data_IF_745393226433
#
_entry.id   IF_745393226433
#
_cell.length_a   1.000
_cell.length_b   1.000
_cell.length_c   1.000
_cell.angle_alpha   90.00
_cell.angle_beta   90.00
_cell.angle_gamma   90.00
#
_symmetry.space_group_name_H-M   'P 1'
#
loop_
_entity.id
_entity.type
_entity.pdbx_description
1 polymer ?
#
# COMPACT_ATOMS: atom_id res chain seq x y z
N UNK A 1 -16.71 19.72 3.39
CA UNK A 1 -14.94 19.67 2.88
C UNK A 1 -15.00 19.36 1.67
N UNK A 2 -15.77 17.65 1.25
CA UNK A 2 -15.44 16.92 0.27
C UNK A 2 -15.53 17.47 -0.79
N UNK A 3 -17.06 18.40 -0.75
CA UNK A 3 -17.48 19.27 -2.69
C UNK A 3 -15.88 20.78 -2.54
N UNK A 4 -15.90 21.07 -1.29
CA UNK A 4 -14.11 22.11 -1.62
C UNK A 4 -13.44 21.11 -2.17
N UNK A 5 -12.65 20.05 -1.86
CA UNK A 5 -11.50 19.57 -2.46
C UNK A 5 -11.92 18.54 -3.50
N UNK A 6 -12.92 18.81 -4.05
CA UNK A 6 -12.97 17.87 -5.72
C UNK A 6 -12.97 19.04 -6.60
N UNK A 7 -11.72 18.10 -6.74
CA UNK A 7 -11.19 19.29 -8.41
C UNK A 7 -11.83 18.89 -9.65
N UNK A 8 -12.02 20.30 -10.45
CA UNK A 8 -12.92 19.77 -12.14
C UNK A 8 -11.92 18.75 -12.56
N UNK A 9 -11.00 19.13 -12.53
CA UNK A 9 -9.74 18.08 -13.52
C UNK A 9 -9.94 16.94 -13.29
N UNK A 10 -10.70 16.62 -11.60
CA UNK A 10 -10.08 14.92 -11.36
C UNK A 10 -11.55 14.06 -12.39
N UNK A 11 -10.78 13.27 -13.34
CA UNK A 11 -10.98 12.51 -14.29
C UNK A 11 -11.61 11.53 -13.73
N UNK A 12 -13.07 10.88 -13.60
CA UNK A 12 -13.49 9.63 -13.57
C UNK A 12 -13.68 8.87 -14.47
N UNK A 13 -12.97 7.63 -14.53
CA UNK A 13 -12.73 6.73 -15.56
C UNK A 13 -13.79 5.30 -16.14
N UNK A 14 -14.79 5.10 -14.69
CA UNK A 14 -15.66 4.83 -15.22
C UNK A 14 -17.25 5.85 -15.13
N UNK A 15 -17.94 5.96 -16.78
CA UNK A 15 -18.57 6.77 -17.02
C UNK A 15 -20.02 6.77 -16.52
N UNK A 16 -20.19 5.34 -15.13
CA UNK A 16 -20.92 5.11 -14.96
C UNK A 16 -21.12 5.70 -13.00
N UNK A 17 -19.88 6.12 -12.77
CA UNK A 17 -19.48 6.45 -11.26
C UNK A 17 -19.43 8.00 -11.13
N UNK A 18 -19.85 8.58 -9.85
CA UNK A 18 -19.52 9.97 -9.77
C UNK A 18 -19.17 10.44 -8.75
N UNK A 19 -18.71 11.52 -8.55
CA UNK A 19 -18.02 12.27 -7.35
C UNK A 19 -18.62 11.72 -6.47
N UNK A 20 -20.40 11.56 -5.71
CA UNK A 20 -21.24 11.11 -5.19
C UNK A 20 -21.13 9.89 -4.65
N UNK A 21 -20.77 8.76 -5.17
CA UNK A 21 -20.32 7.59 -5.22
C UNK A 21 -18.86 7.79 -4.27
N UNK A 22 -18.10 7.84 -4.61
CA UNK A 22 -16.36 7.99 -3.91
C UNK A 22 -17.04 8.77 -2.57
N UNK A 23 -17.79 9.83 -2.27
CA UNK A 23 -18.27 10.57 -1.03
C UNK A 23 -18.50 9.66 -0.22
N UNK A 24 -19.37 8.66 -0.96
CA UNK A 24 -20.45 7.03 -0.14
C UNK A 24 -19.28 6.25 0.63
N UNK A 25 -18.39 5.99 -0.56
CA UNK A 25 -17.58 4.93 -0.14
C UNK A 25 -16.13 5.78 0.64
N UNK A 26 -16.01 6.79 0.89
CA UNK A 26 -15.33 7.46 1.88
C UNK A 26 -16.06 7.85 3.02
N UNK A 27 -17.32 7.88 3.27
CA UNK A 27 -17.88 8.07 4.75
C UNK A 27 -18.18 6.57 4.78
N UNK A 28 -18.30 5.64 4.09
CA UNK A 28 -18.48 3.68 4.82
C UNK A 28 -16.85 3.25 5.75
N UNK A 29 -16.04 4.17 4.84
CA UNK A 29 -14.52 4.14 5.29
C UNK A 29 -14.50 4.33 6.62
N UNK A 30 -14.63 5.73 7.22
CA UNK A 30 -14.87 5.99 7.66
C UNK A 30 -15.76 5.75 8.96
N UNK A 31 -16.91 5.32 8.68
CA UNK A 31 -18.01 4.41 9.63
C UNK A 31 -17.83 3.59 10.34
N UNK A 32 -17.01 2.47 9.40
CA UNK A 32 -16.66 1.24 9.45
C UNK A 32 -15.59 0.78 10.54
N UNK A 33 -14.48 2.40 10.08
CA UNK A 33 -13.36 2.26 11.06
C UNK A 33 -14.08 2.84 12.47
N UNK A 34 -14.83 3.83 12.64
CA UNK A 34 -15.78 4.30 13.32
C UNK A 34 -16.01 3.42 14.82
N UNK A 35 -16.95 2.65 14.16
CA UNK A 35 -17.46 1.66 14.92
C UNK A 35 -16.81 0.35 15.31
N UNK A 36 -15.61 0.09 14.72
CA UNK A 36 -14.51 -0.81 15.52
C UNK A 36 -13.72 -0.31 16.64
N UNK A 37 -12.99 1.13 16.48
CA UNK A 37 -12.45 1.59 17.30
C UNK A 37 -12.67 3.07 18.12
N UNK A 38 -14.19 3.57 17.67
CA UNK A 38 -14.65 4.69 18.62
C UNK A 38 -15.57 4.01 19.34
N UNK A 39 -15.83 5.02 20.62
CA UNK A 39 -15.75 6.38 20.19
C UNK A 39 -13.72 6.95 20.98
N UNK A 40 -13.75 5.58 21.59
CA UNK A 40 -12.79 6.49 22.45
C UNK A 40 -11.50 6.72 21.96
N UNK A 41 -11.57 5.71 20.84
CA UNK A 41 -10.32 5.62 20.36
C UNK A 41 -8.65 4.89 21.39
N UNK A 42 -8.45 4.16 22.26
CA UNK A 42 -8.20 3.98 23.38
C UNK A 42 -6.61 3.53 22.82
N UNK A 43 -6.49 3.01 21.63
CA UNK A 43 -5.10 2.20 21.12
C UNK A 43 -4.35 3.18 21.56
N UNK A 44 -2.74 2.19 22.01
CA UNK A 44 -1.79 2.52 21.74
C UNK A 44 -0.87 2.85 20.61
N UNK A 45 -0.81 4.20 20.32
CA UNK A 45 -0.63 4.42 18.98
C UNK A 45 0.68 5.03 19.50
N UNK A 46 1.86 4.29 19.13
CA UNK A 46 3.11 5.25 18.83
C UNK A 46 3.39 5.98 18.46
N UNK A 47 2.93 5.96 16.84
CA UNK A 47 3.48 6.59 15.85
C UNK A 47 2.42 6.85 14.65
N UNK A 48 1.92 7.52 13.85
CA UNK A 48 1.48 7.64 12.29
C UNK A 48 2.32 8.33 11.21
N UNK A 49 1.96 7.59 9.90
CA UNK A 49 2.39 8.21 8.79
C UNK A 49 4.16 8.05 8.98
N UNK A 50 4.84 7.08 9.93
CA UNK A 50 6.25 6.76 10.57
C UNK A 50 7.29 6.69 9.14
N UNK A 51 8.13 7.63 9.04
CA UNK A 51 9.09 7.34 7.81
C UNK A 51 10.12 6.86 8.60
N UNK A 52 10.53 5.41 8.28
CA UNK A 52 11.62 4.58 8.53
C UNK A 52 12.86 4.00 7.12
N UNK A 53 13.61 4.20 7.90
CA UNK A 53 14.96 3.83 6.81
C UNK A 53 15.38 2.55 7.02
N UNK A 54 16.05 1.45 6.42
CA UNK A 54 16.40 0.35 6.85
C UNK A 54 17.32 -0.13 5.24
N UNK A 55 17.91 -1.15 5.72
CA UNK A 55 18.59 -1.75 5.09
C UNK A 55 18.44 -3.03 5.06
N UNK A 56 18.53 -3.92 3.34
CA UNK A 56 18.13 -5.15 3.34
C UNK A 56 19.81 -5.38 1.69
N UNK A 57 20.88 -6.30 2.52
CA UNK A 57 21.88 -6.42 1.86
C UNK A 57 22.72 -5.11 1.78
N UNK A 58 23.10 -4.74 0.81
CA UNK A 58 23.58 -3.33 0.26
C UNK A 58 22.56 -2.53 -0.37
N UNK A 59 21.35 -2.44 -0.11
CA UNK A 59 20.23 -1.88 -0.33
C UNK A 59 19.80 -1.18 0.41
N UNK A 60 19.64 0.35 0.87
CA UNK A 60 18.83 0.95 1.38
C UNK A 60 17.43 1.60 0.87
N UNK A 61 16.23 1.08 2.13
CA UNK A 61 15.23 1.23 1.57
C UNK A 61 14.39 2.58 2.39
N UNK A 62 13.31 3.08 1.95
CA UNK A 62 12.64 3.77 2.64
C UNK A 62 11.17 3.52 2.76
N UNK A 63 10.43 3.56 4.01
CA UNK A 63 9.29 3.47 4.01
C UNK A 63 8.28 3.85 4.76
N UNK A 64 7.01 4.04 4.51
CA UNK A 64 6.09 4.97 5.20
C UNK A 64 5.18 3.96 5.90
N UNK A 65 4.60 4.10 7.43
CA UNK A 65 3.92 2.71 7.99
C UNK A 65 2.54 4.24 8.33
N UNK A 66 1.63 3.86 8.07
CA UNK A 66 0.43 4.34 8.63
C UNK A 66 0.26 4.48 9.52
N UNK A 67 0.31 3.78 10.19
CA UNK A 67 0.09 3.32 11.77
C UNK A 67 0.94 2.58 12.26
N UNK A 68 1.91 2.69 13.67
CA UNK A 68 2.40 1.98 14.19
C UNK A 68 2.03 2.09 16.10
N UNK A 69 1.70 0.82 16.11
CA UNK A 69 1.63 0.46 17.74
C UNK A 69 2.09 -0.22 18.93
N UNK A 70 2.77 0.44 19.92
CA UNK A 70 3.12 -0.34 20.95
C UNK A 70 2.11 -0.77 21.95
N UNK A 71 1.15 -1.72 22.08
CA UNK A 71 0.19 -2.01 23.35
C UNK A 71 1.31 -2.55 24.34
N UNK A 72 2.22 -3.34 24.24
CA UNK A 72 2.84 -3.57 25.18
C UNK A 72 4.32 -3.62 24.57
N UNK A 73 5.31 -3.66 25.99
CA UNK A 73 6.98 -3.89 25.47
C UNK A 73 6.98 -4.69 25.08
N UNK A 74 7.48 -5.00 23.37
CA UNK A 74 8.29 -5.94 22.77
C UNK A 74 7.09 -6.38 21.74
N UNK A 75 6.06 -5.40 22.11
CA UNK A 75 4.83 -6.05 20.92
C UNK A 75 4.54 -5.46 19.99
N UNK A 76 4.94 -4.96 18.70
CA UNK A 76 4.39 -3.96 17.95
C UNK A 76 3.30 -4.59 16.97
N UNK A 77 2.13 -3.31 16.81
CA UNK A 77 1.69 -4.29 15.47
C UNK A 77 1.49 -2.77 14.24
N UNK A 78 1.64 -2.61 13.20
CA UNK A 78 2.00 -2.45 11.81
C UNK A 78 0.75 -2.24 11.66
N UNK A 79 -0.14 -1.04 10.82
CA UNK A 79 -1.77 -0.97 9.94
C UNK A 79 -0.98 -0.49 9.15
N UNK A 80 -1.70 -0.92 8.46
CA UNK A 80 -2.16 -0.58 6.54
C UNK A 80 -3.42 -0.40 6.55
N UNK A 81 -3.62 0.94 5.72
CA UNK A 81 -5.40 0.97 5.33
C UNK A 81 -4.91 1.14 4.27
N UNK A 82 -6.65 0.01 3.75
CA UNK A 82 -6.91 -0.47 2.33
C UNK A 82 -8.00 0.16 1.87
N UNK A 83 -8.49 0.84 0.50
CA UNK A 83 -9.64 1.06 0.73
C UNK A 83 -10.06 0.24 -0.68
N UNK A 84 -9.28 -1.13 -0.97
CA UNK A 84 -9.78 -1.57 -2.12
C UNK A 84 -11.11 -2.47 -1.89
N UNK A 85 -12.28 -2.77 -2.87
CA UNK A 85 -13.01 -3.11 -2.92
C UNK A 85 -13.22 -4.60 -2.28
N UNK A 86 -12.33 -5.70 -2.93
CA UNK A 86 -12.10 -7.34 -2.20
C UNK A 86 -10.79 -6.55 -0.82
N UNK A 87 -10.74 -7.29 -0.06
CA UNK A 87 -10.10 -7.77 1.28
C UNK A 87 -9.21 -8.83 -0.12
N UNK A 88 -8.28 -8.82 0.94
CA UNK A 88 -7.22 -9.95 0.74
C UNK A 88 -7.18 -11.09 1.61
N UNK A 89 -6.92 -12.53 1.34
CA UNK A 89 -6.87 -13.00 2.33
C UNK A 89 -4.94 -13.27 3.10
N UNK A 90 -5.64 -13.94 4.33
CA UNK A 90 -4.54 -14.34 5.34
C UNK A 90 -3.23 -14.98 4.34
N UNK A 91 -3.30 -16.09 3.39
CA UNK A 91 -2.31 -16.35 2.51
C UNK A 91 -1.77 -14.83 1.74
N UNK A 92 -2.73 -14.57 1.33
CA UNK A 92 -1.97 -13.01 0.28
C UNK A 92 -1.30 -12.03 1.38
N UNK A 93 -1.59 -11.84 2.38
CA UNK A 93 -0.78 -11.32 3.48
C UNK A 93 0.19 -11.61 4.09
N UNK A 94 0.59 -12.93 3.95
CA UNK A 94 1.57 -13.77 4.44
C UNK A 94 2.74 -13.71 3.44
N UNK A 95 2.86 -13.46 2.10
CA UNK A 95 3.65 -13.19 1.06
C UNK A 95 3.17 -12.04 0.32
N UNK A 96 3.03 -11.17 1.49
CA UNK A 96 2.64 -9.36 0.71
C UNK A 96 4.03 -9.18 0.95
N UNK A 97 5.15 -8.06 0.09
CA UNK A 97 6.44 -7.84 0.47
C UNK A 97 6.26 -6.56 1.12
N UNK A 98 5.20 -5.55 0.99
CA UNK A 98 5.15 -4.58 1.67
C UNK A 98 5.43 -4.59 3.29
N UNK A 99 4.62 -5.61 3.60
CA UNK A 99 4.49 -6.06 5.05
C UNK A 99 5.37 -6.50 5.82
N UNK A 100 6.23 -7.74 4.79
CA UNK A 100 7.53 -7.65 5.35
C UNK A 100 8.76 -6.78 5.17
N UNK A 101 8.51 -5.71 4.24
CA UNK A 101 9.46 -4.48 4.35
C UNK A 101 9.39 -3.02 5.34
N UNK A 102 7.87 -3.64 6.21
CA UNK A 102 7.15 -2.99 7.23
C UNK A 102 7.99 -3.73 8.51
N UNK A 103 7.75 -5.03 8.59
CA UNK A 103 8.47 -5.46 9.71
C UNK A 103 9.66 -5.57 9.35
N UNK A 104 10.68 -5.42 8.89
CA UNK A 104 12.12 -5.09 8.74
C UNK A 104 12.44 -3.62 9.08
N UNK A 105 11.71 -2.62 8.57
CA UNK A 105 11.75 -1.49 9.34
C UNK A 105 11.76 -0.97 10.49
N UNK A 106 10.71 -2.05 11.38
CA UNK A 106 10.47 -2.06 12.73
C UNK A 106 11.13 -2.43 13.34
N UNK A 107 12.33 -4.39 12.86
CA UNK A 107 13.22 -4.49 13.35
C UNK A 107 14.10 -3.68 13.58
N UNK A 108 14.53 -2.89 12.48
CA UNK A 108 15.95 -2.45 12.49
C UNK A 108 15.96 -0.84 13.30
N UNK A 109 14.75 -0.58 13.26
CA UNK A 109 14.36 0.99 14.13
C UNK A 109 13.77 1.25 15.48
N UNK A 110 13.41 0.00 15.76
CA UNK A 110 13.19 -0.16 17.33
C UNK A 110 13.68 -1.19 18.26
N UNK A 111 13.88 -1.06 19.50
CA UNK A 111 14.37 -1.92 20.73
C UNK A 111 13.58 -2.78 20.88
N UNK A 112 13.68 -3.98 21.30
CA UNK A 112 12.58 -4.77 22.29
C UNK A 112 11.73 -5.21 21.50
N UNK A 113 12.22 -5.87 20.10
CA UNK A 113 11.22 -6.09 19.08
C UNK A 113 11.08 -7.54 19.64
N UNK A 114 10.11 -8.05 20.08
CA UNK A 114 9.53 -9.63 19.86
C UNK A 114 8.46 -10.02 19.51
N UNK A 115 7.51 -9.80 19.20
CA UNK A 115 6.68 -9.80 18.34
C UNK A 115 5.82 -8.71 17.42
N UNK A 116 4.98 -8.90 16.09
CA UNK A 116 5.26 -8.01 14.85
C UNK A 116 3.63 -8.53 14.46
N UNK A 117 2.48 -7.98 15.22
CA UNK A 117 1.75 -7.98 13.86
C UNK A 117 1.49 -7.45 12.53
N UNK A 118 1.77 -7.85 11.58
CA UNK A 118 1.31 -7.28 10.08
C UNK A 118 -0.20 -7.15 9.99
N UNK A 119 -0.82 -6.66 10.41
CA UNK A 119 -2.31 -6.01 9.97
C UNK A 119 -2.93 -5.01 8.81
N UNK A 120 -3.74 -5.32 8.01
CA UNK A 120 -4.39 -4.71 6.72
C UNK A 120 -5.81 -4.37 7.15
N UNK A 121 -6.13 -3.32 7.01
CA UNK A 121 -7.29 -2.63 7.37
C UNK A 121 -8.24 -2.40 6.25
N UNK A 122 -9.54 -3.31 5.66
CA UNK A 122 -10.12 -3.10 4.74
C UNK A 122 -10.88 -2.35 4.76
N UNK A 123 -11.02 -1.08 4.92
CA UNK A 123 -11.64 0.38 5.31
C UNK A 123 -12.87 0.18 4.77
N UNK A 124 -13.34 -0.37 3.71
CA UNK A 124 -14.46 -0.24 2.28
C UNK A 124 -15.35 -1.29 3.09
N UNK A 125 -15.29 -2.42 3.76
CA UNK A 125 -16.10 -3.49 4.15
C UNK A 125 -15.68 -3.88 5.84
N UNK A 126 -14.82 -3.07 6.11
CA UNK A 126 -14.59 -3.28 7.93
C UNK A 126 -13.97 -4.36 8.21
N UNK A 127 -13.99 -5.17 7.26
CA UNK A 127 -12.70 -6.46 7.63
C UNK A 127 -11.32 -6.29 8.06
N UNK A 128 -10.93 -7.12 8.52
CA UNK A 128 -9.17 -7.36 8.55
C UNK A 128 -8.71 -8.59 8.97
N UNK A 129 -7.05 -8.04 8.33
CA UNK A 129 -6.22 -9.38 8.28
C UNK A 129 -5.06 -9.15 8.76
N UNK A 130 -4.32 -9.48 9.51
CA UNK A 130 -3.26 -9.72 10.94
C UNK A 130 -2.76 -11.29 10.53
N UNK A 131 -1.25 -10.84 10.55
CA UNK A 131 -0.49 -12.08 10.50
C UNK A 131 0.48 -11.56 10.98
N UNK A 132 1.49 -12.43 11.25
CA UNK A 132 3.08 -12.99 11.68
C UNK A 132 3.84 -13.08 11.18
N UNK A 133 4.88 -12.96 10.32
CA UNK A 133 6.04 -13.21 9.44
C UNK A 133 6.94 -14.24 10.49
N UNK A 134 7.17 -15.96 9.71
CA UNK A 134 7.79 -16.76 10.87
C UNK A 134 9.30 -15.63 9.85
N UNK A 135 10.57 -16.29 10.54
CA UNK A 135 12.03 -15.79 10.30
C UNK A 135 12.01 -16.44 8.91
N UNK A 136 11.35 -17.61 8.78
CA UNK A 136 11.48 -18.60 7.55
C UNK A 136 10.72 -17.98 6.37
N UNK A 137 9.90 -17.10 6.61
CA UNK A 137 8.72 -16.25 5.81
C UNK A 137 9.40 -15.31 5.09
N UNK A 138 9.84 -14.30 6.17
CA UNK A 138 10.63 -13.41 5.91
C UNK A 138 11.91 -13.35 5.13
N UNK A 139 12.64 -14.35 5.24
CA UNK A 139 13.58 -15.04 4.70
C UNK A 139 13.30 -15.05 3.10
N UNK A 140 12.59 -16.26 3.02
CA UNK A 140 12.14 -15.79 1.51
C UNK A 140 11.40 -15.07 0.68
N UNK A 141 10.70 -13.77 1.61
CA UNK A 141 10.19 -12.52 1.01
C UNK A 141 11.47 -11.81 0.62
N UNK A 142 12.58 -11.68 1.73
CA UNK A 142 13.90 -11.02 1.33
C UNK A 142 14.45 -11.34 0.06
N UNK A 143 14.77 -12.84 -0.03
CA UNK A 143 15.25 -13.19 -1.24
C UNK A 143 14.40 -13.30 -2.34
N UNK A 144 12.88 -12.87 -2.53
CA UNK A 144 12.42 -12.17 -3.78
C UNK A 144 12.47 -10.71 -3.66
N UNK A 145 12.36 -10.18 -2.84
CA UNK A 145 12.69 -8.61 -2.71
C UNK A 145 14.13 -8.42 -3.56
N UNK A 146 14.99 -8.94 -2.87
CA UNK A 146 16.58 -8.75 -3.48
C UNK A 146 16.15 -9.10 -5.09
N UNK A 147 16.05 -10.25 -5.44
CA UNK A 147 15.95 -10.07 -7.06
C UNK A 147 15.50 -9.71 -7.46
N UNK A 148 14.22 -8.24 -7.08
CA UNK A 148 13.77 -7.79 -7.72
C UNK A 148 14.26 -6.46 -7.83
N UNK A 149 15.23 -6.32 -6.95
CA UNK A 149 16.00 -5.06 -6.79
C UNK A 149 17.23 -4.88 -7.96
N UNK A 150 17.85 -6.15 -7.91
CA UNK A 150 19.13 -6.57 -8.99
C UNK A 150 17.93 -6.18 -10.44
N UNK A 151 16.91 -6.57 -10.99
CA UNK A 151 16.34 -6.71 -11.93
C UNK A 151 16.20 -5.14 -12.10
N UNK A 152 15.75 -4.57 -10.82
CA UNK A 152 15.52 -2.86 -11.51
C UNK A 152 17.23 -2.56 -11.98
N UNK A 153 18.09 -2.77 -11.11
CA UNK A 153 19.25 -2.38 -11.30
C UNK A 153 19.93 -2.81 -13.19
N UNK A 154 19.89 -3.89 -13.22
CA UNK A 154 19.83 -4.53 -14.12
C UNK A 154 19.38 -3.82 -15.38
N UNK A 155 18.33 -3.23 -15.61
CA UNK A 155 17.00 -2.47 -16.16
C UNK A 155 17.70 -1.12 -16.83
N UNK A 156 17.78 -0.25 -15.27
CA UNK A 156 18.19 1.22 -15.44
C UNK A 156 19.12 1.26 -16.08
N UNK A 157 20.41 0.37 -16.23
CA UNK A 157 21.26 0.16 -17.19
C UNK A 157 20.99 0.10 -18.79
N UNK A 158 20.15 0.06 -19.02
CA UNK A 158 19.81 -0.07 -20.68
C UNK A 158 18.20 0.30 -20.77
N UNK A 159 18.10 1.51 -21.36
CA UNK A 159 17.04 1.82 -21.80
C UNK A 159 15.69 0.85 -21.86
N UNK A 160 16.54 -0.08 -22.89
CA UNK A 160 15.61 -0.91 -23.57
C UNK A 160 15.32 -2.13 -22.65
N UNK A 161 15.23 -1.85 -21.67
CA UNK A 161 14.87 -3.22 -20.73
C UNK A 161 13.93 -3.03 -19.83
N UNK A 162 13.34 -1.76 -19.95
CA UNK A 162 12.37 -1.83 -19.28
C UNK A 162 11.16 -1.47 -20.50
N UNK A 163 10.88 -2.78 -20.89
CA UNK A 163 9.80 -3.05 -22.10
C UNK A 163 8.69 -2.91 -21.31
N UNK A 164 7.34 -2.17 -21.75
CA UNK A 164 6.14 -1.78 -21.30
C UNK A 164 5.46 -3.09 -21.10
N UNK A 165 4.44 -3.69 -20.27
CA UNK A 165 3.47 -4.42 -20.24
C UNK A 165 2.30 -3.78 -20.38
N UNK A 166 1.54 -4.32 -21.01
CA UNK A 166 0.06 -4.40 -21.77
C UNK A 166 -0.91 -4.91 -20.58
N UNK A 167 -1.87 -3.90 -19.75
CA UNK A 167 -2.87 -4.27 -18.58
C UNK A 167 -3.91 -3.60 -19.00
N UNK A 168 -5.21 -3.81 -18.44
CA UNK A 168 -6.19 -3.38 -18.37
C UNK A 168 -6.12 -1.83 -17.52
N UNK A 169 -5.20 -1.43 -17.33
CA UNK A 169 -4.65 -0.14 -16.18
C UNK A 169 -3.92 0.62 -17.44
N UNK A 170 -3.51 0.35 -18.49
CA UNK A 170 -3.38 0.91 -19.74
C UNK A 170 -4.89 1.86 -20.08
N UNK A 171 -6.10 1.83 -20.20
CA UNK A 171 -6.91 2.60 -20.60
C UNK A 171 -7.21 3.22 -19.52
N UNK A 172 -6.74 3.86 -18.84
CA UNK A 172 -6.45 5.26 -17.67
C UNK A 172 -4.77 5.73 -17.63
N UNK A 173 -3.99 4.71 -18.15
CA UNK A 173 -2.36 5.33 -18.33
C UNK A 173 -2.20 6.62 -18.44
N UNK A 174 -1.46 7.77 -17.24
CA UNK A 174 -1.02 8.68 -18.02
C UNK A 174 0.00 9.39 -19.04
N UNK A 175 0.82 7.72 -19.29
CA UNK A 175 1.91 7.78 -20.57
C UNK A 175 1.48 7.11 -21.11
N UNK A 176 0.12 7.24 -21.87
CA UNK A 176 -0.37 6.72 -23.15
C UNK A 176 0.56 7.35 -24.20
N UNK A 177 0.97 8.19 -23.98
CA UNK A 177 1.24 8.80 -25.39
C UNK A 177 2.69 8.79 -25.84
N UNK A 178 3.33 8.27 -24.39
CA UNK A 178 5.01 7.82 -24.60
C UNK A 178 4.79 6.85 -24.80
N UNK A 179 4.36 6.38 -24.82
CA UNK A 179 3.94 4.43 -24.14
C UNK A 179 4.49 3.94 -26.06
N UNK A 180 5.79 3.43 -26.12
CA UNK A 180 6.12 2.70 -26.95
C UNK A 180 4.95 1.55 -27.64
N UNK A 181 4.68 1.03 -26.39
CA UNK A 181 3.31 -0.05 -26.53
C UNK A 181 1.86 0.62 -27.59
N UNK A 182 1.99 1.99 -27.05
CA UNK A 182 0.61 2.52 -27.51
C UNK A 182 0.91 2.96 -28.84
N UNK A 183 -0.38 2.54 -29.82
CA UNK A 183 -0.70 3.17 -30.78
C UNK A 183 -2.55 3.67 -30.85
N UNK A 184 -2.55 4.69 -31.51
CA UNK A 184 -3.86 5.49 -31.75
C UNK A 184 -4.01 6.51 -30.55
N UNK A 185 -5.50 7.01 -30.02
CA UNK A 185 -6.08 7.93 -29.25
C UNK A 185 -6.28 7.23 -27.99
N UNK A 186 -5.30 8.40 -27.03
CA UNK A 186 -5.47 7.98 -25.48
C UNK A 186 -7.20 7.68 -25.29
N UNK A 187 -7.45 6.10 -24.57
CA UNK A 187 -8.94 6.03 -23.87
C UNK A 187 -9.29 7.42 -23.25
N UNK A 188 -8.47 7.72 -22.28
CA UNK A 188 -9.14 8.66 -20.95
C UNK A 188 -8.89 10.17 -22.01
N UNK A 189 -10.14 10.36 -22.15
CA UNK A 189 -10.67 12.07 -22.80
C UNK A 189 -9.65 12.89 -21.59
N UNK A 190 -8.56 13.88 -21.89
CA UNK A 190 -8.56 14.56 -20.93
C UNK A 190 -9.45 15.73 -20.87
N UNK A 191 -9.97 16.26 -20.19
CA UNK A 191 -10.55 17.79 -20.29
C UNK A 191 -9.68 18.52 -20.65
N UNK A 192 -9.65 19.44 -21.27
CA UNK A 192 -8.44 20.25 -22.31
C UNK A 192 -9.63 21.44 -21.29
#
# INVERSE_FOLDING_TARGET
QWVKQWHPNIYIANAREKSDYYYSIGKRCLSNYYSRYGPTFDQRVKDTEVELEFTIGDYTFRGIIDRLDQPEPGEWIVHDYKTSKHPKSKRQAMNDIQLALYQIAVEQNYKEVNNIFLTWHFLRNGSEVSVIHTPKQQEKLIKKLVKIVEKIIECRDDDNNFLPKETPLCNWCYYWEECSAKVGQNPVKRAD
#
